data_IF_348253532066
#
_entry.id   IF_348253532066
#
_cell.length_a   1.000
_cell.length_b   1.000
_cell.length_c   1.000
_cell.angle_alpha   90.00
_cell.angle_beta   90.00
_cell.angle_gamma   90.00
#
_symmetry.space_group_name_H-M   'P 1'
#
loop_
_entity.id
_entity.type
_entity.pdbx_description
1 polymer ?
#
# COMPACT_ATOMS: atom_id res chain seq x y z
N UNK A 1 11.35 -14.28 1.08
CA UNK A 1 10.20 -14.27 1.69
C UNK A 1 10.16 -16.04 1.79
N UNK A 2 9.46 -16.41 2.89
CA UNK A 2 9.46 -17.50 3.50
C UNK A 2 8.03 -18.05 3.50
N UNK A 3 7.87 -19.55 2.62
CA UNK A 3 6.55 -20.22 2.89
C UNK A 3 6.03 -20.72 4.19
N UNK A 4 5.04 -20.30 4.40
CA UNK A 4 4.33 -20.54 5.95
C UNK A 4 3.05 -21.48 5.26
N UNK A 5 2.29 -21.53 6.50
CA UNK A 5 0.58 -21.86 6.37
C UNK A 5 0.02 -21.02 6.41
N UNK A 6 -1.12 -20.84 5.23
CA UNK A 6 -2.22 -20.12 5.56
C UNK A 6 -2.90 -19.69 6.22
N UNK A 7 -2.73 -18.16 7.24
CA UNK A 7 -4.23 -18.51 7.89
C UNK A 7 -5.51 -17.93 7.32
N UNK A 8 -6.25 -19.07 7.81
CA UNK A 8 -8.13 -18.86 7.07
C UNK A 8 -8.27 -17.34 8.21
N UNK A 9 -9.15 -16.72 6.74
CA UNK A 9 -9.41 -15.40 6.68
C UNK A 9 -8.48 -14.56 6.52
N UNK A 10 -7.35 -14.61 6.49
CA UNK A 10 -6.25 -13.75 6.75
C UNK A 10 -5.94 -12.64 5.11
N UNK A 11 -6.71 -13.78 4.00
CA UNK A 11 -6.41 -12.78 3.37
C UNK A 11 -7.44 -11.61 3.09
N UNK A 12 -8.83 -12.26 3.37
CA UNK A 12 -10.21 -11.22 3.34
C UNK A 12 -10.07 -9.64 4.59
N UNK A 13 -9.16 -10.14 5.37
CA UNK A 13 -9.24 -9.58 6.58
C UNK A 13 -8.08 -8.47 6.16
N UNK A 14 -6.88 -8.47 5.03
CA UNK A 14 -6.38 -7.39 5.06
C UNK A 14 -6.82 -6.96 3.32
N UNK A 15 -7.74 -7.53 3.04
CA UNK A 15 -8.18 -6.22 1.85
C UNK A 15 -9.19 -5.62 2.74
N UNK A 16 -9.76 -6.09 3.85
CA UNK A 16 -11.03 -5.50 4.11
C UNK A 16 -9.91 -4.32 4.88
N UNK A 17 -8.85 -4.19 5.92
CA UNK A 17 -8.23 -3.27 6.65
C UNK A 17 -7.61 -2.04 5.06
N UNK A 18 -7.33 -2.55 4.17
CA UNK A 18 -7.44 -1.50 2.78
C UNK A 18 -7.93 -1.15 2.42
N UNK A 19 -9.48 -1.70 2.34
CA UNK A 19 -10.76 -0.81 2.02
C UNK A 19 -11.08 0.49 3.30
N UNK A 20 -10.99 -0.15 4.17
CA UNK A 20 -11.00 1.47 5.27
C UNK A 20 -9.93 2.15 5.58
N UNK A 21 -8.87 1.63 4.94
CA UNK A 21 -7.51 3.04 5.13
C UNK A 21 -7.66 3.80 3.76
N UNK A 22 -8.44 3.02 2.19
CA UNK A 22 -8.53 3.60 1.53
C UNK A 22 -10.27 4.94 1.47
N UNK A 23 -10.94 4.19 2.43
CA UNK A 23 -12.22 5.20 2.90
C UNK A 23 -11.59 5.95 3.72
N UNK A 24 -10.64 5.82 4.77
CA UNK A 24 -10.01 6.95 5.40
C UNK A 24 -9.16 8.03 4.83
N UNK A 25 -8.23 8.09 3.72
CA UNK A 25 -7.37 8.55 2.93
C UNK A 25 -8.16 9.43 1.76
N UNK A 26 -9.37 8.66 1.49
CA UNK A 26 -10.22 9.77 0.70
C UNK A 26 -11.05 10.50 1.08
N UNK A 27 -11.13 10.38 2.22
CA UNK A 27 -12.34 11.07 3.41
C UNK A 27 -11.45 12.59 3.64
N UNK A 28 -10.16 12.08 3.84
CA UNK A 28 -9.15 13.20 4.06
C UNK A 28 -9.16 14.29 2.96
N UNK A 29 -9.13 13.17 1.56
CA UNK A 29 -8.52 14.53 0.59
C UNK A 29 -9.59 15.04 0.43
N UNK A 30 -11.39 14.34 0.56
CA UNK A 30 -12.51 15.30 0.28
C UNK A 30 -12.83 16.20 0.85
N UNK A 31 -11.64 16.52 2.39
CA UNK A 31 -11.76 17.85 3.45
C UNK A 31 -11.04 18.99 2.66
N UNK A 32 -11.61 20.48 3.44
CA UNK A 32 -10.89 21.33 3.18
C UNK A 32 -9.47 21.34 3.21
N UNK A 33 -8.78 21.67 2.46
CA UNK A 33 -7.07 22.20 2.58
C UNK A 33 -6.59 22.22 3.39
N UNK A 34 -7.05 23.11 4.14
CA UNK A 34 -6.70 23.40 5.83
C UNK A 34 -6.97 22.40 6.92
N UNK A 35 -7.79 21.26 6.27
CA UNK A 35 -8.11 20.07 7.44
C UNK A 35 -7.42 19.04 6.97
N UNK A 36 -6.80 19.03 5.37
CA UNK A 36 -6.24 17.56 5.29
C UNK A 36 -4.71 17.87 5.05
N UNK A 37 -4.00 17.18 6.25
CA UNK A 37 -2.98 17.25 6.18
C UNK A 37 -2.42 16.05 5.43
N UNK A 38 -1.40 16.57 4.66
CA UNK A 38 -0.72 15.16 3.31
C UNK A 38 -0.60 14.07 3.72
N UNK A 39 0.66 14.45 4.85
CA UNK A 39 0.95 13.20 5.85
C UNK A 39 -0.17 12.10 6.34
N UNK A 40 -1.05 12.53 6.74
CA UNK A 40 -2.64 11.98 7.45
C UNK A 40 -2.85 11.12 5.95
N UNK A 41 -3.40 11.37 5.03
CA UNK A 41 -3.49 11.06 3.55
C UNK A 41 -2.32 9.72 3.16
N UNK A 42 -0.87 10.36 3.60
CA UNK A 42 0.24 9.56 2.52
C UNK A 42 0.17 8.61 3.38
N UNK A 43 -0.23 8.26 5.31
CA UNK A 43 0.05 7.48 6.03
C UNK A 43 -1.35 6.54 5.88
N UNK A 44 -2.47 6.76 5.79
CA UNK A 44 -3.77 6.20 5.27
C UNK A 44 -3.56 5.14 3.92
N UNK A 45 -2.73 5.91 2.54
CA UNK A 45 -2.89 5.17 1.57
C UNK A 45 -2.06 4.35 1.51
N UNK A 46 -0.48 4.65 2.21
CA UNK A 46 0.53 3.74 2.70
C UNK A 46 0.23 2.28 2.95
N UNK A 47 -0.65 2.85 4.18
CA UNK A 47 -0.72 1.48 4.75
C UNK A 47 -1.57 0.47 4.26
N UNK A 48 -2.91 1.36 3.85
CA UNK A 48 -3.66 0.76 2.76
C UNK A 48 -3.51 -0.45 1.55
N UNK A 49 -1.88 0.03 1.29
CA UNK A 49 -1.35 -0.17 0.01
C UNK A 49 -0.70 -1.16 0.71
N UNK A 50 -0.15 -1.38 1.60
CA UNK A 50 0.86 -2.23 2.56
C UNK A 50 -0.23 -3.34 2.86
N UNK A 51 -1.23 -3.07 3.31
CA UNK A 51 -2.43 -4.25 3.77
C UNK A 51 -2.91 -5.08 2.61
N UNK A 52 -2.63 -4.48 1.49
CA UNK A 52 -2.69 -5.07 -0.40
C UNK A 52 -1.63 -5.89 -0.29
N UNK A 53 -0.60 -5.63 -0.32
CA UNK A 53 0.89 -6.25 -0.46
C UNK A 53 1.04 -7.53 0.68
N UNK A 54 0.34 -7.38 1.84
CA UNK A 54 0.15 -8.73 2.78
C UNK A 54 -0.80 -9.65 2.35
N UNK A 55 -2.08 -9.08 1.25
CA UNK A 55 -2.97 -9.89 1.55
C UNK A 55 -2.72 -11.08 0.13
N UNK A 56 -2.15 -10.09 -0.87
CA UNK A 56 -1.28 -10.87 -2.08
C UNK A 56 -0.45 -11.99 -1.53
N UNK A 57 0.63 -12.14 -0.45
CA UNK A 57 1.48 -12.52 -0.04
C UNK A 57 0.96 -13.88 0.65
N UNK A 58 -0.17 -13.46 1.68
CA UNK A 58 -0.92 -14.77 1.94
C UNK A 58 -1.49 -15.38 1.45
N UNK A 59 -1.92 -14.97 0.24
CA UNK A 59 -2.38 -15.80 -0.70
C UNK A 59 -1.49 -16.73 -1.68
N UNK A 60 -0.04 -16.31 -1.94
CA UNK A 60 0.84 -17.18 -2.10
C UNK A 60 1.92 -17.93 -1.25
N UNK A 61 0.77 -17.95 0.22
CA UNK A 61 1.24 -18.52 1.33
C UNK A 61 2.81 -18.58 1.70
N UNK A 62 3.11 -17.04 1.63
CA UNK A 62 4.64 -17.01 1.84
C UNK A 62 4.49 -15.19 2.51
N UNK A 63 5.83 -14.93 3.50
CA UNK A 63 5.72 -13.83 4.66
C UNK A 63 6.74 -13.41 4.57
N UNK A 64 7.24 -11.92 4.61
CA UNK A 64 8.30 -11.38 4.51
C UNK A 64 8.92 -10.86 5.60
N UNK A 65 9.86 -11.26 5.94
CA UNK A 65 10.96 -10.71 7.14
C UNK A 65 10.53 -9.02 7.00
N UNK A 66 10.35 -8.40 8.29
CA UNK A 66 10.72 -6.94 8.09
C UNK A 66 11.60 -6.12 7.00
N UNK A 67 12.88 -6.93 7.44
CA UNK A 67 13.69 -6.44 5.94
C UNK A 67 13.79 -6.80 4.74
N UNK A 68 12.69 -7.80 4.42
CA UNK A 68 11.79 -7.77 3.01
C UNK A 68 11.22 -6.96 2.45
N UNK A 69 10.62 -5.83 2.89
CA UNK A 69 9.29 -5.20 2.79
C UNK A 69 9.36 -4.70 1.54
N UNK A 70 10.37 -4.25 1.03
CA UNK A 70 10.50 -3.27 -0.55
C UNK A 70 10.37 -4.58 -1.19
N UNK A 71 11.34 -5.75 -1.35
CA UNK A 71 11.02 -6.85 -1.95
C UNK A 71 9.60 -7.10 -2.26
N UNK A 72 8.92 -7.70 -0.75
CA UNK A 72 7.41 -7.81 -1.13
C UNK A 72 7.01 -6.84 -2.12
N UNK A 73 7.43 -5.14 -1.43
CA UNK A 73 6.20 -4.24 -2.35
C UNK A 73 6.76 -4.66 -3.80
N UNK A 74 8.08 -4.60 -4.49
CA UNK A 74 8.50 -4.73 -5.83
C UNK A 74 7.88 -5.72 -6.52
N UNK A 75 7.65 -7.00 -6.13
CA UNK A 75 6.97 -8.67 -6.43
C UNK A 75 5.48 -8.54 -6.71
N UNK A 76 4.62 -7.86 -5.64
CA UNK A 76 3.57 -7.86 -5.54
C UNK A 76 3.01 -6.83 -6.38
N UNK A 77 3.43 -5.83 -6.61
CA UNK A 77 3.20 -4.36 -7.69
C UNK A 77 3.84 -5.02 -9.32
N UNK A 78 4.74 -5.84 -9.33
CA UNK A 78 4.91 -6.23 -10.73
C UNK A 78 3.17 -7.48 -10.67
N UNK A 79 3.16 -8.22 -9.94
CA UNK A 79 1.94 -9.07 -10.34
C UNK A 79 0.63 -8.12 -10.37
N UNK A 80 0.78 -7.37 -9.69
CA UNK A 80 -0.64 -6.42 -9.71
C UNK A 80 -0.43 -5.65 -11.27
N UNK A 81 0.19 -5.72 -11.74
CA UNK A 81 0.63 -4.74 -12.74
C UNK A 81 0.83 -3.61 -12.93
N UNK A 82 1.41 -2.97 -11.95
CA UNK A 82 1.23 -1.29 -12.15
C UNK A 82 2.15 -0.68 -13.22
N UNK A 83 2.34 0.22 -13.29
CA UNK A 83 3.01 0.86 -14.60
C UNK A 83 4.70 1.39 -13.87
N UNK A 84 5.24 1.62 -14.71
CA UNK A 84 6.95 2.17 -14.69
C UNK A 84 6.96 3.41 -13.43
N UNK A 85 5.89 3.97 -13.78
CA UNK A 85 5.94 5.10 -12.66
C UNK A 85 5.04 4.91 -11.48
N UNK A 86 4.22 4.08 -11.23
CA UNK A 86 3.36 3.82 -10.58
C UNK A 86 4.44 2.94 -9.21
N UNK A 87 5.14 2.11 -10.19
CA UNK A 87 6.17 1.62 -9.18
C UNK A 87 6.69 2.76 -8.35
N UNK A 88 7.65 3.12 -9.32
CA UNK A 88 8.19 4.04 -8.50
C UNK A 88 7.67 5.42 -7.43
N UNK A 89 6.52 5.21 -7.62
CA UNK A 89 5.34 5.81 -6.34
C UNK A 89 5.66 5.23 -5.36
N UNK A 90 5.31 3.79 -5.56
CA UNK A 90 5.29 3.22 -4.04
C UNK A 90 6.31 2.75 -3.63
N UNK A 91 7.36 2.09 -4.01
CA UNK A 91 8.94 2.22 -3.39
C UNK A 91 9.26 3.49 -2.81
N UNK A 92 9.11 5.03 -3.74
CA UNK A 92 9.43 6.21 -2.73
C UNK A 92 8.78 6.16 -2.01
N UNK A 93 7.32 5.73 -1.62
CA UNK A 93 6.33 6.02 -0.36
C UNK A 93 6.98 4.95 0.41
N UNK A 94 7.76 3.59 -0.02
CA UNK A 94 8.32 2.67 1.15
C UNK A 94 9.54 3.46 1.80
N UNK A 95 10.42 3.73 0.70
CA UNK A 95 11.47 4.76 1.48
C UNK A 95 11.18 6.26 2.42
N UNK A 96 9.98 6.90 2.13
CA UNK A 96 9.76 8.20 2.86
C UNK A 96 9.05 7.63 4.18
N UNK A 97 8.61 6.43 3.96
CA UNK A 97 7.91 5.72 5.43
C UNK A 97 8.33 5.22 6.41
N UNK A 98 9.65 5.20 5.60
CA UNK A 98 10.42 4.42 6.66
C UNK A 98 12.05 5.24 6.96
N UNK A 99 12.08 6.33 5.97
CA UNK A 99 12.79 7.80 6.46
C UNK A 99 12.27 8.95 7.57
N UNK A 100 12.48 8.75 8.86
CA UNK A 100 12.04 9.21 10.41
C UNK A 100 13.11 9.97 10.71
N UNK A 101 14.60 10.04 9.99
CA UNK A 101 15.26 11.25 9.92
C UNK A 101 15.05 12.60 9.77
N UNK A 102 15.75 13.52 10.20
CA UNK A 102 15.59 14.76 10.07
C UNK A 102 16.58 15.09 9.20
N UNK A 103 17.56 14.03 8.62
CA UNK A 103 18.83 14.46 7.47
C UNK A 103 17.70 13.60 6.29
N UNK A 104 16.61 13.69 5.90
CA UNK A 104 15.52 13.42 4.64
C UNK A 104 16.41 14.06 3.85
N UNK A 105 16.49 13.56 2.45
CA UNK A 105 16.62 13.67 1.32
C UNK A 105 15.77 14.14 0.66
N UNK A 106 14.23 14.04 1.28
CA UNK A 106 12.79 14.04 0.65
C UNK A 106 12.58 14.99 0.65
N UNK A 107 11.99 16.01 -0.10
CA UNK A 107 11.40 17.25 0.31
C UNK A 107 10.29 17.11 0.74
N UNK A 108 9.72 18.27 1.41
CA UNK A 108 8.41 17.79 2.23
C UNK A 108 7.44 17.37 0.96
N UNK A 109 6.47 16.23 1.92
CA UNK A 109 5.30 16.10 1.47
C UNK A 109 5.06 16.40 0.63
N UNK A 110 3.82 16.48 -0.84
CA UNK A 110 3.00 17.44 -1.53
C UNK A 110 1.74 16.64 -1.01
N UNK A 111 0.43 17.39 -1.48
CA UNK A 111 -0.58 16.91 -1.52
C UNK A 111 -0.88 16.34 -2.62
N UNK A 112 -0.17 16.13 -3.90
CA UNK A 112 -0.13 15.49 -4.96
C UNK A 112 0.36 14.08 -4.38
N UNK A 113 1.46 14.28 -4.07
CA UNK A 113 2.07 12.85 -3.98
C UNK A 113 1.17 11.94 -2.75
N UNK A 114 0.63 12.64 -2.14
CA UNK A 114 -0.19 11.99 -1.30
C UNK A 114 -1.49 11.53 -2.09
N UNK A 115 -2.09 12.46 -2.93
CA UNK A 115 -3.19 11.85 -4.01
C UNK A 115 -2.90 10.96 -4.66
N UNK A 116 -1.81 11.31 -4.93
CA UNK A 116 -0.92 9.99 -5.87
C UNK A 116 -0.93 8.27 -5.60
N UNK A 117 -0.65 8.09 -4.20
CA UNK A 117 -0.27 6.87 -3.58
C UNK A 117 -2.12 6.38 -3.83
N UNK A 118 -3.06 7.33 -2.97
CA UNK A 118 -4.26 7.31 -2.71
C UNK A 118 -4.90 6.28 -3.93
N UNK A 119 -5.01 7.21 -4.87
CA UNK A 119 -5.24 7.16 -6.41
C UNK A 119 -4.36 5.49 -6.90
N UNK A 120 -3.06 5.21 -5.83
CA UNK A 120 -2.42 4.12 -6.86
C UNK A 120 -3.50 2.97 -5.60
N UNK A 121 -4.10 2.74 -4.70
CA UNK A 121 -4.70 1.99 -3.89
C UNK A 121 -6.11 1.69 -4.12
N UNK A 122 -6.28 3.01 -4.54
CA UNK A 122 -8.06 2.83 -4.99
C UNK A 122 -8.04 1.81 -6.69
N UNK A 123 -6.93 2.05 -7.74
CA UNK A 123 -7.42 1.11 -8.83
C UNK A 123 -6.72 0.42 -8.64
N UNK A 124 -5.76 -0.25 -7.69
CA UNK A 124 -4.88 -1.56 -7.73
C UNK A 124 -5.95 -2.69 -6.41
N UNK A 125 -6.73 -2.23 -5.82
CA UNK A 125 -7.32 -2.68 -4.80
C UNK A 125 -8.37 -3.44 -5.15
N UNK A 126 -8.72 -3.50 -6.30
CA UNK A 126 -9.87 -4.04 -6.96
C UNK A 126 -9.09 -5.41 -7.85
N UNK A 127 -7.91 -5.49 -7.56
CA UNK A 127 -7.13 -6.09 -8.95
C UNK A 127 -7.00 -7.18 -7.60
N UNK A 128 -6.03 -6.85 -6.83
CA UNK A 128 -5.44 -7.54 -5.79
C UNK A 128 -7.01 -8.63 -5.42
N UNK A 129 -7.89 -7.98 -5.18
CA UNK A 129 -9.46 -9.10 -4.71
C UNK A 129 -9.76 -10.07 -6.24
N UNK A 130 -9.63 -9.60 -7.27
CA UNK A 130 -9.73 -10.10 -8.31
C UNK A 130 -8.92 -11.22 -8.19
N UNK A 131 -7.59 -11.00 -8.19
CA UNK A 131 -6.29 -12.05 -8.43
C UNK A 131 -6.42 -12.99 -7.08
N UNK A 132 -6.60 -12.80 -6.01
CA UNK A 132 -7.29 -13.08 -4.65
C UNK A 132 -7.83 -14.78 -4.80
N UNK A 133 -9.29 -13.69 -5.01
CA UNK A 133 -10.39 -15.02 -5.51
C UNK A 133 -10.43 -15.85 -6.53
N UNK A 134 -9.78 -16.01 -7.68
CA UNK A 134 -8.96 -16.44 -8.64
C UNK A 134 -9.24 -18.06 -7.84
N UNK A 135 -8.82 -18.53 -6.67
CA UNK A 135 -8.63 -19.62 -6.24
C UNK A 135 -9.54 -20.22 -5.43
N UNK A 136 -10.55 -19.75 -5.23
CA UNK A 136 -11.83 -19.73 -4.47
C UNK A 136 -12.75 -20.78 -5.14
#
# INVERSE_FOLDING_TARGET
MEAVQPTPGAVDGFLLNAERFLVLAKALLAGKPLAAEPMQVFTNAYEGYHQVVQAVLEFYEVRTKESGRALAIQRVSADLKLSALEMKAVIRAHDRRNDTSYRSPFPPLSRAEARSLCDILERYLPVACALTAARS
#
